data_IF_958234166317
#
_entry.id   IF_958234166317
#
_cell.length_a   1.000
_cell.length_b   1.000
_cell.length_c   1.000
_cell.angle_alpha   90.00
_cell.angle_beta   90.00
_cell.angle_gamma   90.00
#
_symmetry.space_group_name_H-M   'P 1'
#
loop_
_entity.id
_entity.type
_entity.pdbx_description
1 polymer ?
#
# COMPACT_ATOMS: atom_id res chain seq x y z
N UNK A 1 11.17 15.14 6.70
CA UNK A 1 10.59 13.55 7.34
C UNK A 1 9.53 12.79 5.68
N UNK A 2 8.17 14.16 5.89
CA UNK A 2 7.59 13.80 5.35
C UNK A 2 7.81 13.41 3.87
N UNK A 3 8.21 14.41 2.97
CA UNK A 3 8.75 14.11 1.16
C UNK A 3 9.29 13.23 1.00
N UNK A 4 10.71 12.47 2.10
CA UNK A 4 11.02 11.22 2.00
C UNK A 4 10.41 10.29 1.66
N UNK A 5 9.64 10.37 2.86
CA UNK A 5 8.42 9.03 2.74
C UNK A 5 7.25 9.23 1.90
N UNK A 6 6.95 10.12 1.06
CA UNK A 6 6.05 10.47 -0.26
C UNK A 6 6.68 9.45 -1.12
N UNK A 7 8.20 10.07 -1.08
CA UNK A 7 9.13 9.16 -2.03
C UNK A 7 9.15 7.83 -2.35
N UNK A 8 9.69 7.43 -1.06
CA UNK A 8 9.26 5.68 -0.78
C UNK A 8 8.60 5.05 -0.57
N UNK A 9 7.01 5.82 -0.57
CA UNK A 9 5.38 5.44 -1.26
C UNK A 9 6.11 4.60 -2.48
N UNK A 10 7.22 5.21 -3.88
CA UNK A 10 7.19 4.77 -4.93
C UNK A 10 7.83 3.58 -5.36
N UNK A 11 8.66 3.37 -4.50
CA UNK A 11 10.14 2.90 -4.87
C UNK A 11 10.06 1.58 -6.03
N UNK A 12 9.03 0.56 -5.60
CA UNK A 12 8.20 -0.83 -6.29
C UNK A 12 7.46 -0.12 -7.78
N UNK A 13 7.30 0.92 -7.76
CA UNK A 13 6.84 1.31 -9.08
C UNK A 13 7.44 2.13 -9.88
N UNK A 14 6.65 1.95 -10.83
CA UNK A 14 7.25 2.54 -12.39
C UNK A 14 6.13 4.21 -12.62
N UNK A 15 6.25 4.54 -13.77
CA UNK A 15 5.86 5.83 -14.50
C UNK A 15 4.11 5.12 -14.76
N UNK A 16 4.50 4.09 -14.98
CA UNK A 16 2.62 3.67 -15.53
C UNK A 16 1.64 3.58 -14.43
N UNK A 17 2.56 3.10 -12.98
CA UNK A 17 1.48 3.43 -11.51
C UNK A 17 1.08 4.75 -11.05
N UNK A 18 1.91 5.58 -11.30
CA UNK A 18 1.63 7.11 -11.25
C UNK A 18 0.82 7.34 -12.54
N UNK A 19 0.75 7.17 -13.47
CA UNK A 19 -0.34 7.59 -14.48
C UNK A 19 -1.41 6.49 -14.28
N UNK A 20 -1.52 5.16 -13.84
CA UNK A 20 -2.78 4.65 -13.16
C UNK A 20 -3.60 5.52 -12.29
N UNK A 21 -3.23 6.05 -11.46
CA UNK A 21 -3.24 6.66 -9.96
C UNK A 21 -4.00 7.90 -10.86
N UNK A 22 -3.37 8.96 -11.45
CA UNK A 22 -3.64 9.89 -12.47
C UNK A 22 -4.88 10.04 -13.66
N UNK A 23 -5.00 8.85 -14.07
CA UNK A 23 -6.40 8.53 -15.21
C UNK A 23 -7.15 8.00 -14.67
N UNK A 24 -7.33 7.12 -13.41
CA UNK A 24 -8.72 7.01 -12.35
C UNK A 24 -9.36 8.18 -11.69
N UNK A 25 -8.39 9.43 -10.89
CA UNK A 25 -8.73 10.27 -10.60
C UNK A 25 -9.62 11.54 -11.60
N UNK A 26 -8.68 11.62 -13.07
CA UNK A 26 -9.23 12.51 -13.73
C UNK A 26 -10.65 11.66 -14.60
N UNK A 27 -10.69 10.91 -14.79
CA UNK A 27 -11.76 9.51 -15.28
C UNK A 27 -12.72 9.74 -14.01
N UNK A 28 -12.89 9.84 -12.90
CA UNK A 28 -14.06 9.99 -11.87
C UNK A 28 -14.23 11.13 -11.97
N UNK A 29 -13.65 11.97 -12.21
CA UNK A 29 -13.94 13.89 -12.16
C UNK A 29 -14.23 13.68 -13.79
N UNK A 30 -15.15 12.88 -14.35
CA UNK A 30 -15.57 13.20 -15.97
C UNK A 30 -14.90 13.92 -17.00
N UNK A 31 -13.51 13.66 -16.67
CA UNK A 31 -12.65 13.80 -17.94
C UNK A 31 -12.81 12.41 -19.24
N UNK A 32 -12.91 12.95 -20.25
CA UNK A 32 -12.08 12.20 -21.60
C UNK A 32 -10.80 11.84 -20.83
N UNK A 33 -9.99 10.39 -21.02
CA UNK A 33 -8.38 10.33 -20.35
C UNK A 33 -8.13 9.35 -21.81
N UNK A 34 -7.06 9.87 -22.23
CA UNK A 34 -6.19 9.15 -23.47
C UNK A 34 -5.12 8.93 -22.64
N UNK A 35 -4.47 7.61 -22.10
CA UNK A 35 -3.12 6.97 -21.76
C UNK A 35 -2.29 6.44 -22.80
N UNK A 36 -1.41 7.60 -23.38
CA UNK A 36 -0.52 7.23 -24.61
C UNK A 36 0.06 6.77 -24.37
N UNK A 37 0.93 6.30 -23.03
CA UNK A 37 1.71 5.22 -22.60
C UNK A 37 1.28 3.91 -22.74
N UNK A 38 0.07 3.31 -22.99
CA UNK A 38 -0.60 1.97 -22.65
C UNK A 38 -1.37 1.48 -24.42
N UNK A 39 -1.80 3.12 -25.21
CA UNK A 39 -2.83 3.06 -26.07
C UNK A 39 -2.07 3.35 -27.57
N UNK A 40 -1.01 4.33 -27.17
CA UNK A 40 -0.27 4.92 -28.66
C UNK A 40 0.94 5.83 -28.15
N UNK A 41 1.95 4.82 -28.08
CA UNK A 41 3.17 5.27 -27.97
C UNK A 41 4.33 6.02 -28.72
N UNK A 42 3.44 5.66 -29.87
CA UNK A 42 4.27 6.54 -31.22
C UNK A 42 4.11 7.50 -31.07
N UNK A 43 2.39 7.86 -31.04
CA UNK A 43 1.84 9.20 -30.99
C UNK A 43 1.94 10.05 -29.72
N UNK A 44 2.25 9.41 -28.74
CA UNK A 44 2.69 9.89 -27.61
C UNK A 44 3.54 11.68 -27.57
N UNK A 45 3.84 11.96 -28.83
CA UNK A 45 4.48 13.18 -28.74
C UNK A 45 5.18 14.22 -27.44
N UNK A 46 5.79 12.96 -26.16
CA UNK A 46 5.87 13.28 -24.51
C UNK A 46 4.57 13.90 -23.98
N UNK A 47 3.54 13.79 -24.27
CA UNK A 47 2.40 13.29 -23.51
C UNK A 47 2.35 12.26 -23.04
N UNK A 48 2.01 12.04 -21.68
CA UNK A 48 1.85 10.37 -21.23
C UNK A 48 0.46 10.42 -20.95
N UNK A 49 -0.04 11.18 -20.39
CA UNK A 49 -1.52 11.44 -20.34
C UNK A 49 -2.56 12.75 -20.72
N UNK A 50 -3.27 12.55 -21.47
CA UNK A 50 -4.11 13.79 -21.89
C UNK A 50 -5.54 13.77 -21.32
N UNK A 51 -6.18 14.67 -20.38
CA UNK A 51 -7.39 14.53 -20.50
C UNK A 51 -8.48 15.77 -20.58
N UNK A 52 -9.23 15.64 -21.09
CA UNK A 52 -10.32 17.04 -21.69
C UNK A 52 -11.80 16.49 -20.88
N UNK A 53 -12.28 17.67 -20.28
CA UNK A 53 -13.43 17.99 -20.08
C UNK A 53 -14.05 19.30 -20.23
N UNK A 54 -14.93 19.61 -20.90
CA UNK A 54 -15.97 20.54 -21.13
C UNK A 54 -15.17 21.52 -21.56
N UNK A 55 -13.79 21.39 -22.85
CA UNK A 55 -12.93 22.71 -23.31
C UNK A 55 -11.54 22.86 -22.32
N UNK A 56 -11.79 22.26 -21.27
CA UNK A 56 -10.37 22.02 -20.53
C UNK A 56 -9.74 21.42 -20.91
N UNK A 57 -8.56 21.37 -21.51
CA UNK A 57 -7.26 20.35 -21.78
C UNK A 57 -6.78 20.35 -20.54
N UNK A 58 -6.15 19.12 -20.09
CA UNK A 58 -4.59 18.79 -19.09
C UNK A 58 -3.68 17.95 -19.91
N UNK A 59 -2.13 18.32 -20.06
CA UNK A 59 -1.56 17.55 -20.36
C UNK A 59 -0.68 17.30 -19.79
N UNK A 60 -0.09 15.48 -19.32
CA UNK A 60 0.74 15.07 -18.35
C UNK A 60 1.45 14.13 -18.43
N UNK A 61 3.03 14.62 -18.28
CA UNK A 61 4.02 13.87 -18.50
C UNK A 61 4.64 13.25 -16.82
N UNK A 62 5.20 12.05 -17.03
CA UNK A 62 5.81 11.59 -15.57
C UNK A 62 6.78 10.82 -15.63
N UNK A 63 7.93 11.30 -14.51
CA UNK A 63 9.15 10.95 -14.26
C UNK A 63 9.30 10.61 -13.35
N UNK A 64 10.21 9.37 -12.58
CA UNK A 64 10.58 8.77 -11.77
C UNK A 64 11.44 9.38 -11.01
N UNK A 65 12.58 9.55 -12.13
CA UNK A 65 13.51 10.70 -11.39
C UNK A 65 13.95 11.00 -12.65
N UNK A 66 14.03 12.38 -13.18
CA UNK A 66 14.09 13.44 -14.37
C UNK A 66 15.59 13.45 -14.47
N UNK A 67 16.37 12.88 -15.73
CA UNK A 67 17.58 12.80 -16.08
C UNK A 67 17.99 13.59 -17.12
N UNK A 68 18.81 14.03 -17.29
CA UNK A 68 19.56 14.94 -18.96
C UNK A 68 18.95 14.23 -19.91
N UNK A 69 19.00 12.90 -19.87
CA UNK A 69 17.98 11.94 -21.18
C UNK A 69 16.90 12.60 -21.81
N UNK A 70 16.24 12.78 -20.66
CA UNK A 70 14.69 13.63 -20.39
C UNK A 70 14.04 14.63 -20.61
N UNK A 71 15.28 15.52 -21.30
CA UNK A 71 15.32 16.81 -21.51
C UNK A 71 14.88 17.12 -23.02
N UNK A 72 15.40 16.32 -24.08
CA UNK A 72 14.33 16.44 -25.32
C UNK A 72 12.81 15.95 -25.03
N UNK A 73 12.52 14.89 -24.61
CA UNK A 73 11.01 14.49 -24.61
C UNK A 73 10.39 15.46 -23.54
N UNK A 74 10.91 16.43 -22.77
CA UNK A 74 10.53 17.31 -22.04
C UNK A 74 10.41 18.41 -22.90
N UNK A 75 11.13 18.96 -23.97
CA UNK A 75 11.05 20.19 -24.54
C UNK A 75 10.27 19.67 -25.84
N UNK A 76 9.78 18.54 -26.32
CA UNK A 76 8.66 18.05 -27.01
C UNK A 76 7.11 18.20 -26.80
N UNK A 77 7.04 17.53 -25.10
CA UNK A 77 6.03 18.04 -23.87
C UNK A 77 5.76 19.32 -23.76
N UNK A 78 6.70 20.29 -23.85
CA UNK A 78 6.49 21.70 -23.65
C UNK A 78 5.70 22.33 -25.05
N UNK A 79 6.39 22.20 -26.26
CA UNK A 79 5.97 22.46 -27.38
C UNK A 79 4.71 21.78 -27.81
N UNK A 80 4.34 20.49 -26.93
CA UNK A 80 3.26 20.42 -28.21
C UNK A 80 1.77 20.16 -26.40
N UNK A 81 1.74 21.21 -25.48
CA UNK A 81 0.95 21.34 -24.96
C UNK A 81 0.28 23.44 -24.77
N UNK A 82 0.44 23.75 -25.77
CA UNK A 82 0.10 25.63 -25.96
C UNK A 82 -1.31 25.53 -26.19
N UNK A 83 -2.61 24.60 -25.63
CA UNK A 83 -3.74 24.77 -25.55
C UNK A 83 -4.09 24.17 -24.69
N UNK A 84 -3.13 23.74 -23.49
CA UNK A 84 -3.72 22.45 -22.52
C UNK A 84 -2.53 23.05 -21.61
N UNK A 85 -3.00 23.24 -20.10
CA UNK A 85 -2.91 23.09 -19.10
C UNK A 85 -1.63 21.95 -18.84
N UNK A 86 -0.07 22.29 -19.00
CA UNK A 86 1.06 21.39 -18.88
C UNK A 86 1.41 20.95 -17.78
N UNK A 87 1.80 20.08 -16.82
CA UNK A 87 1.76 18.79 -16.14
C UNK A 87 2.99 18.02 -16.00
N UNK A 88 3.76 18.32 -15.55
CA UNK A 88 5.36 17.47 -15.54
C UNK A 88 5.36 17.09 -14.03
N UNK A 89 4.72 15.79 -13.96
CA UNK A 89 5.11 14.77 -12.37
C UNK A 89 6.08 14.12 -12.21
N UNK A 90 7.10 14.72 -11.25
CA UNK A 90 8.36 13.55 -10.84
C UNK A 90 8.35 13.26 -9.32
N UNK A 91 8.72 12.19 -9.16
CA UNK A 91 8.80 11.40 -7.58
C UNK A 91 10.10 11.96 -7.21
N UNK A 92 11.17 11.48 -7.58
CA UNK A 92 12.61 11.86 -6.79
C UNK A 92 12.60 13.38 -7.57
N UNK A 93 13.52 13.77 -6.75
CA UNK A 93 14.21 15.14 -7.11
C UNK A 93 15.20 15.45 -8.92
N UNK A 94 14.86 16.26 -9.63
CA UNK A 94 15.28 16.09 -11.02
C UNK A 94 17.17 16.27 -11.02
N UNK A 95 17.81 15.46 -11.78
CA UNK A 95 19.50 16.01 -11.62
C UNK A 95 19.46 17.46 -12.36
N UNK A 96 20.60 17.80 -11.98
CA UNK A 96 21.16 19.03 -11.82
C UNK A 96 21.06 19.70 -13.77
N UNK A 97 21.65 18.93 -14.29
CA UNK A 97 21.40 19.02 -16.16
C UNK A 97 20.11 19.65 -16.35
N UNK A 98 18.97 18.58 -15.88
CA UNK A 98 17.56 18.65 -15.98
C UNK A 98 17.07 19.89 -15.45
N UNK A 99 17.58 20.39 -14.04
CA UNK A 99 16.76 21.19 -13.62
C UNK A 99 17.07 22.67 -13.96
N UNK A 100 18.68 22.77 -14.53
CA UNK A 100 19.02 23.83 -15.22
C UNK A 100 18.70 24.35 -16.43
N UNK A 101 17.91 23.27 -16.80
CA UNK A 101 17.63 22.93 -18.08
C UNK A 101 16.26 23.96 -17.86
N UNK A 102 15.32 23.21 -17.11
CA UNK A 102 13.81 23.37 -16.82
C UNK A 102 13.56 24.96 -16.09
N UNK A 103 14.51 25.57 -15.02
CA UNK A 103 14.92 26.72 -14.55
C UNK A 103 14.84 27.86 -16.00
N UNK A 104 15.70 27.57 -17.43
CA UNK A 104 15.89 28.51 -18.20
C UNK A 104 14.47 29.02 -19.00
N UNK A 105 13.25 27.44 -18.82
CA UNK A 105 12.43 27.71 -19.62
C UNK A 105 11.25 28.26 -19.16
N UNK A 106 10.62 29.01 -20.05
CA UNK A 106 9.69 29.96 -19.65
C UNK A 106 7.85 28.82 -18.91
N UNK A 107 8.14 28.96 -17.71
CA UNK A 107 6.78 29.32 -17.26
C UNK A 107 5.31 28.45 -17.30
N UNK A 108 5.40 28.02 -18.52
CA UNK A 108 4.14 27.20 -19.26
C UNK A 108 3.94 26.43 -18.59
N UNK A 109 4.67 25.47 -17.62
CA UNK A 109 4.61 24.22 -17.32
C UNK A 109 4.36 23.91 -15.98
N UNK A 110 3.58 23.86 -14.93
CA UNK A 110 3.49 23.11 -13.64
C UNK A 110 4.19 22.16 -13.21
N UNK A 111 5.17 22.17 -12.36
CA UNK A 111 6.03 21.08 -12.04
C UNK A 111 5.38 20.55 -10.25
N UNK A 112 5.02 19.19 -10.63
CA UNK A 112 4.55 18.29 -9.42
C UNK A 112 5.86 17.63 -8.82
N UNK A 113 6.43 17.45 -7.48
CA UNK A 113 6.67 16.92 -7.46
C UNK A 113 6.33 15.92 -6.34
N UNK A 114 6.53 14.98 -5.65
CA UNK A 114 6.32 14.03 -4.77
C UNK A 114 4.99 14.32 -3.80
N UNK A 115 5.49 15.21 -3.17
CA UNK A 115 4.33 16.50 -1.77
C UNK A 115 2.90 16.66 -3.14
N UNK A 116 3.44 17.29 -4.30
CA UNK A 116 2.38 18.11 -5.18
C UNK A 116 1.30 17.07 -5.83
N UNK A 117 1.88 15.63 -5.88
CA UNK A 117 1.26 14.36 -6.59
C UNK A 117 0.75 14.03 -4.58
N UNK A 118 1.29 13.76 -4.07
CA UNK A 118 0.64 13.38 -2.94
C UNK A 118 -0.89 14.17 -2.04
N UNK A 119 -0.86 15.64 -2.34
CA UNK A 119 -1.87 16.65 -1.96
C UNK A 119 -3.03 16.23 -3.17
N UNK A 120 -2.78 16.18 -4.53
CA UNK A 120 -3.31 16.40 -5.52
C UNK A 120 -4.54 14.80 -5.47
N UNK A 121 -3.43 13.30 -5.39
CA UNK A 121 -4.39 12.10 -4.99
C UNK A 121 -4.83 12.44 -3.98
N UNK A 122 -5.24 12.67 -2.82
CA UNK A 122 -5.46 12.82 -1.71
C UNK A 122 -6.52 13.25 -2.04
N UNK A 123 -6.50 14.63 -2.09
CA UNK A 123 -7.48 16.00 -2.13
C UNK A 123 -8.77 14.94 -3.11
N UNK A 124 -8.25 14.09 -4.43
CA UNK A 124 -9.11 13.66 -5.37
C UNK A 124 -9.62 12.10 -4.87
N UNK A 125 -9.22 11.58 -3.61
CA UNK A 125 -10.05 10.37 -3.49
C UNK A 125 -9.22 9.15 -3.66
N UNK A 126 -8.31 9.64 -4.91
CA UNK A 126 -6.94 7.99 -5.25
C UNK A 126 -7.15 6.71 -4.26
N UNK A 127 -8.46 5.92 -4.03
CA UNK A 127 -7.95 5.06 -3.52
C UNK A 127 -6.82 3.78 -3.70
N UNK A 128 -6.10 4.00 -4.82
CA UNK A 128 -5.38 3.14 -4.94
C UNK A 128 -3.74 4.21 -4.48
N UNK A 129 -3.71 5.45 -4.80
CA UNK A 129 -2.86 5.70 -3.70
C UNK A 129 -2.82 5.80 -2.37
N UNK A 130 -3.85 5.47 -1.74
CA UNK A 130 -4.74 5.54 -0.27
C UNK A 130 -3.93 4.03 0.21
N UNK A 131 -4.31 3.04 -0.48
CA UNK A 131 -3.67 1.46 -0.11
C UNK A 131 -2.11 1.81 -0.25
N UNK A 132 -1.55 2.55 -1.58
CA UNK A 132 -0.07 2.33 -1.94
C UNK A 132 0.62 3.25 -0.76
N UNK A 133 0.03 4.38 -0.07
CA UNK A 133 0.49 5.29 1.07
C UNK A 133 0.71 3.48 2.60
N UNK A 134 -0.55 3.40 2.85
CA UNK A 134 -0.65 2.49 3.95
C UNK A 134 0.71 1.39 3.89
N UNK A 135 0.60 0.69 2.40
CA UNK A 135 1.57 -0.18 2.33
C UNK A 135 2.67 -0.17 2.77
N UNK A 136 3.57 1.02 2.69
CA UNK A 136 4.80 1.44 3.56
C UNK A 136 4.83 1.50 4.58
N UNK A 137 3.37 2.33 5.48
CA UNK A 137 3.98 2.35 6.62
C UNK A 137 4.11 0.93 7.88
N UNK A 138 5.01 1.21 8.71
CA UNK A 138 6.14 0.40 9.23
C UNK A 138 4.74 -0.41 10.19
N UNK A 139 3.47 -0.20 10.50
CA UNK A 139 2.71 -1.52 10.99
C UNK A 139 2.68 -2.22 9.76
N UNK A 140 2.10 -2.15 9.01
CA UNK A 140 1.44 -2.58 7.88
C UNK A 140 2.60 -3.99 7.05
N UNK A 141 4.52 -3.22 7.04
CA UNK A 141 5.11 -3.66 6.66
C UNK A 141 5.83 -4.95 7.96
N UNK A 142 5.51 -4.55 9.06
CA UNK A 142 5.15 -5.93 10.01
C UNK A 142 4.35 -6.77 10.20
N UNK A 143 3.34 -6.27 9.47
CA UNK A 143 2.25 -7.54 8.93
C UNK A 143 2.79 -8.64 8.01
N UNK A 144 2.91 -7.59 6.81
CA UNK A 144 3.81 -8.32 5.72
C UNK A 144 4.50 -9.19 6.01
N UNK A 145 5.68 -8.70 6.86
CA UNK A 145 7.02 -9.42 7.25
C UNK A 145 6.49 -11.01 7.98
N UNK A 146 5.58 -10.25 8.54
CA UNK A 146 4.67 -11.50 9.59
C UNK A 146 4.25 -12.88 8.88
N UNK A 147 3.78 -12.35 7.74
CA UNK A 147 3.14 -13.38 7.09
C UNK A 147 3.93 -14.31 6.20
N UNK A 148 4.99 -12.88 5.61
CA UNK A 148 6.06 -13.52 4.54
C UNK A 148 6.97 -14.93 5.42
N UNK A 149 7.18 -14.71 6.48
CA UNK A 149 7.57 -15.88 7.76
C UNK A 149 7.02 -16.77 8.01
N UNK A 150 5.86 -16.46 8.23
CA UNK A 150 4.76 -18.02 7.97
C UNK A 150 4.54 -18.75 7.12
N UNK A 151 4.32 -18.28 5.82
CA UNK A 151 4.63 -18.69 4.60
C UNK A 151 5.63 -19.25 3.93
N UNK A 152 7.13 -18.62 4.70
CA UNK A 152 8.41 -19.03 4.01
C UNK A 152 8.50 -20.34 4.91
N UNK A 153 7.67 -20.81 6.00
CA UNK A 153 7.97 -21.85 7.03
C UNK A 153 6.30 -22.97 6.53
N UNK A 154 5.72 -22.44 6.03
CA UNK A 154 4.37 -23.36 5.45
C UNK A 154 4.41 -25.13 5.71
N UNK A 155 5.24 -25.48 4.86
CA UNK A 155 5.59 -26.56 4.10
C UNK A 155 6.68 -27.35 5.33
N UNK A 156 6.38 -27.06 6.37
CA UNK A 156 7.21 -27.58 7.28
C UNK A 156 5.98 -29.09 8.07
N UNK A 157 7.00 -30.19 8.41
CA UNK A 157 6.15 -31.14 8.60
C UNK A 157 5.87 -31.18 10.02
N UNK A 158 5.06 -30.74 11.02
CA UNK A 158 4.63 -31.09 12.18
C UNK A 158 4.33 -32.53 12.47
N UNK A 159 4.94 -33.42 13.30
CA UNK A 159 4.96 -34.40 13.72
C UNK A 159 4.31 -34.66 15.33
N UNK A 160 2.92 -35.15 15.41
CA UNK A 160 2.30 -34.98 16.79
C UNK A 160 3.36 -35.07 17.65
N UNK A 161 3.69 -34.59 18.91
CA UNK A 161 4.67 -35.06 20.06
C UNK A 161 4.04 -33.63 21.04
N UNK A 162 4.35 -34.08 22.62
CA UNK A 162 4.28 -33.21 23.69
C UNK A 162 4.95 -32.47 23.52
N UNK A 163 4.51 -31.12 23.33
CA UNK A 163 5.05 -29.68 23.54
C UNK A 163 5.94 -29.67 24.92
N UNK A 164 7.09 -29.28 24.56
CA UNK A 164 8.23 -29.00 25.32
C UNK A 164 8.11 -27.69 25.91
N UNK A 165 8.40 -27.33 27.47
CA UNK A 165 8.89 -26.15 27.81
C UNK A 165 9.32 -25.03 26.80
N UNK A 166 10.46 -24.58 25.99
CA UNK A 166 10.61 -24.01 25.62
C UNK A 166 9.78 -23.71 24.18
N UNK A 167 9.25 -25.05 23.68
CA UNK A 167 8.13 -24.52 22.16
C UNK A 167 6.93 -23.62 22.99
N UNK A 168 6.60 -24.03 24.04
CA UNK A 168 5.27 -23.03 24.52
C UNK A 168 5.41 -21.62 25.15
N UNK A 169 6.92 -21.56 25.37
CA UNK A 169 7.33 -20.60 25.99
C UNK A 169 7.70 -19.39 24.90
N UNK A 170 7.81 -20.10 23.32
CA UNK A 170 7.94 -19.63 22.30
C UNK A 170 6.68 -18.62 21.63
N UNK A 171 5.81 -20.10 21.76
CA UNK A 171 4.37 -19.66 21.09
C UNK A 171 3.63 -18.70 21.48
N UNK A 172 3.98 -18.82 23.71
CA UNK A 172 3.36 -17.80 24.08
C UNK A 172 3.74 -16.03 24.09
N UNK A 173 4.99 -15.92 23.80
CA UNK A 173 5.37 -15.03 23.16
C UNK A 173 5.10 -14.32 21.97
N UNK A 174 5.27 -15.18 21.14
CA UNK A 174 4.30 -14.67 19.61
C UNK A 174 2.59 -14.88 19.58
N UNK A 175 1.98 -15.51 20.63
CA UNK A 175 0.65 -15.15 21.14
C UNK A 175 0.47 -13.36 21.58
N UNK A 176 1.36 -13.38 22.90
CA UNK A 176 1.28 -11.78 23.58
C UNK A 176 1.27 -10.69 22.26
N UNK A 177 2.57 -10.95 21.64
CA UNK A 177 2.71 -9.69 20.51
C UNK A 177 1.73 -10.00 19.32
N UNK A 178 0.87 -10.81 19.41
CA UNK A 178 -0.10 -10.80 18.22
C UNK A 178 -1.24 -10.22 18.58
N UNK A 179 -1.17 -10.64 19.78
CA UNK A 179 -2.62 -9.39 21.09
C UNK A 179 -2.58 -8.57 21.14
N UNK A 180 -1.09 -7.94 21.48
CA UNK A 180 -1.03 -6.46 21.18
C UNK A 180 -1.02 -5.85 19.96
N UNK A 181 -0.58 -6.32 18.66
CA UNK A 181 -0.85 -5.89 17.59
C UNK A 181 -2.23 -5.86 17.68
N UNK A 182 -2.68 -6.67 17.32
CA UNK A 182 -4.44 -6.78 17.16
C UNK A 182 -4.95 -5.68 18.07
N UNK A 183 -4.68 -5.69 19.35
CA UNK A 183 -5.74 -4.83 20.00
C UNK A 183 -5.24 -3.07 19.52
N UNK A 184 -4.01 -3.21 19.72
CA UNK A 184 -3.46 -1.51 19.49
C UNK A 184 -4.25 -1.54 17.59
N UNK A 185 -4.40 -1.76 16.81
CA UNK A 185 -5.08 -1.54 15.63
C UNK A 185 -6.51 -1.47 16.40
N UNK A 186 -6.84 -2.48 16.61
CA UNK A 186 -9.02 -2.39 16.86
C UNK A 186 -9.27 -0.93 17.77
N UNK A 187 -8.20 -0.54 18.99
CA UNK A 187 -8.24 0.43 19.14
C UNK A 187 -8.34 1.67 18.08
N UNK A 188 -7.24 1.74 17.18
CA UNK A 188 -7.15 2.78 16.41
C UNK A 188 -8.65 2.81 15.29
N UNK A 189 -8.60 1.57 14.77
CA UNK A 189 -9.78 1.48 14.06
C UNK A 189 -11.05 1.66 14.86
N UNK A 190 -11.22 1.56 15.78
CA UNK A 190 -12.31 1.80 16.93
C UNK A 190 -12.46 3.86 16.67
N UNK A 191 -11.53 3.90 17.14
CA UNK A 191 -11.34 5.28 17.56
C UNK A 191 -11.66 6.49 15.89
N UNK A 192 -11.41 6.13 14.66
CA UNK A 192 -11.10 6.44 13.55
C UNK A 192 -12.67 6.31 13.16
N UNK A 193 -13.06 5.06 13.45
CA UNK A 193 -14.10 4.53 12.56
C UNK A 193 -15.39 5.37 12.86
N UNK A 194 -15.55 6.10 14.29
CA UNK A 194 -16.24 6.56 15.10
C UNK A 194 -16.40 8.11 14.37
N UNK A 195 -14.94 8.26 14.26
CA UNK A 195 -14.75 9.66 13.29
C UNK A 195 -15.41 10.38 12.00
N UNK A 196 -15.02 8.63 11.47
CA UNK A 196 -14.90 8.84 9.85
C UNK A 196 -16.59 8.49 9.41
N UNK A 197 -17.04 7.65 10.37
CA UNK A 197 -19.08 7.46 9.60
C UNK A 197 -19.42 8.83 10.23
N UNK A 198 -19.01 9.36 11.46
CA UNK A 198 -19.41 10.45 11.69
C UNK A 198 -19.39 11.91 10.40
N UNK A 199 -18.99 11.78 9.89
CA UNK A 199 -18.51 12.55 8.54
C UNK A 199 -19.31 12.72 7.12
N UNK A 200 -20.83 12.84 7.47
CA UNK A 200 -21.81 13.03 6.22
C UNK A 200 -21.55 14.04 5.25
N UNK A 201 -20.30 15.30 5.42
CA UNK A 201 -20.33 16.01 4.20
C UNK A 201 -18.17 15.85 3.99
N UNK A 202 -18.48 15.81 2.98
CA UNK A 202 -16.99 15.74 2.51
C UNK A 202 -16.20 17.22 2.42
N UNK A 203 -15.25 17.26 2.92
CA UNK A 203 -14.54 18.40 3.18
C UNK A 203 -12.84 18.00 2.89
N UNK A 204 -12.69 18.59 1.40
CA UNK A 204 -11.52 17.95 0.56
C UNK A 204 -10.23 18.37 1.86
N UNK A 205 -10.60 19.80 2.55
CA UNK A 205 -9.23 20.88 3.01
C UNK A 205 -8.73 19.88 4.63
N UNK A 206 -9.14 18.51 4.93
CA UNK A 206 -9.40 18.06 6.34
C UNK A 206 -8.66 16.57 5.45
N UNK A 207 -8.43 15.84 4.07
CA UNK A 207 -8.27 14.46 4.34
C UNK A 207 -6.89 14.51 4.69
N UNK A 208 -5.50 15.75 4.35
CA UNK A 208 -4.72 15.29 4.51
C UNK A 208 -4.52 15.08 6.46
N UNK A 209 -4.90 16.00 6.90
CA UNK A 209 -4.89 16.03 7.91
C UNK A 209 -5.32 14.80 8.82
N UNK A 210 -6.68 14.11 8.11
CA UNK A 210 -7.15 12.90 8.87
C UNK A 210 -5.86 11.68 8.26
N UNK A 211 -5.63 12.07 7.11
CA UNK A 211 -4.31 10.95 6.75
C UNK A 211 -2.99 10.75 7.70
N UNK A 212 -2.34 12.07 7.69
CA UNK A 212 -1.66 11.93 8.96
C UNK A 212 -1.77 11.78 10.20
N UNK A 213 -3.00 12.31 11.05
CA UNK A 213 -3.10 11.63 12.08
C UNK A 213 -3.60 10.37 12.27
N UNK A 214 -3.91 9.42 11.53
CA UNK A 214 -4.35 8.15 10.88
C UNK A 214 -3.03 7.41 11.44
N UNK A 215 -2.17 8.42 10.50
CA UNK A 215 -0.55 7.67 10.25
C UNK A 215 0.06 7.40 11.65
N UNK A 216 -0.28 8.90 12.26
CA UNK A 216 0.49 8.91 13.77
C UNK A 216 0.12 7.71 14.95
N UNK A 217 -1.13 7.56 14.84
CA UNK A 217 -2.33 6.33 15.64
C UNK A 217 -1.41 5.28 15.29
N UNK A 218 -0.70 5.02 14.09
CA UNK A 218 -0.62 3.55 13.63
C UNK A 218 0.92 3.41 13.96
N UNK A 219 1.83 4.79 13.97
CA UNK A 219 3.37 4.68 14.25
C UNK A 219 3.17 4.18 15.86
N UNK A 220 2.29 4.92 17.17
CA UNK A 220 2.48 4.00 17.78
C UNK A 220 1.83 2.67 18.54
N UNK A 221 1.00 2.38 17.39
CA UNK A 221 0.83 0.89 17.38
C UNK A 221 1.79 -0.33 16.48
N UNK A 222 2.69 0.68 16.14
CA UNK A 222 3.97 -0.18 15.74
C UNK A 222 5.11 -0.21 17.20
N UNK A 223 5.03 0.98 17.35
CA UNK A 223 6.31 1.47 18.39
C UNK A 223 6.02 0.24 19.82
N UNK A 224 4.46 -0.21 20.10
CA UNK A 224 4.11 -0.80 21.23
C UNK A 224 4.86 -2.25 20.85
N UNK A 225 3.95 -2.70 19.56
CA UNK A 225 4.17 -4.54 19.45
C UNK A 225 4.75 -4.57 18.04
N UNK A 226 4.31 -3.66 16.79
CA UNK A 226 4.87 -4.35 15.10
C UNK A 226 6.26 -4.79 15.49
N UNK A 227 7.11 -4.12 16.05
CA UNK A 227 8.88 -4.85 15.63
C UNK A 227 8.82 -6.42 16.73
N UNK A 228 8.20 -6.59 17.98
CA UNK A 228 8.18 -7.46 18.57
C UNK A 228 7.41 -8.68 17.94
N UNK A 229 6.13 -8.65 17.33
CA UNK A 229 5.41 -9.84 17.16
C UNK A 229 6.42 -9.88 15.54
N UNK A 230 7.07 -9.49 14.95
CA UNK A 230 8.17 -9.70 13.59
C UNK A 230 9.21 -10.24 14.31
N UNK A 231 9.83 -9.83 15.71
CA UNK A 231 10.59 -10.56 16.03
C UNK A 231 10.57 -11.87 16.71
N UNK A 232 9.28 -12.12 16.98
CA UNK A 232 9.13 -13.10 18.07
C UNK A 232 8.76 -14.52 16.51
N UNK A 233 7.51 -13.82 15.50
CA UNK A 233 7.94 -15.18 14.58
C UNK A 233 8.91 -15.36 13.99
N UNK A 234 10.20 -14.20 13.76
CA UNK A 234 11.39 -14.85 13.25
C UNK A 234 11.74 -15.90 14.02
N UNK A 235 12.34 -15.78 15.07
CA UNK A 235 12.92 -16.38 16.22
C UNK A 235 11.86 -18.12 16.78
N UNK A 236 10.58 -17.76 16.28
CA UNK A 236 9.98 -19.29 16.35
C UNK A 236 10.15 -19.65 15.09
N UNK A 237 10.21 -19.14 13.91
CA UNK A 237 10.53 -19.71 12.12
C UNK A 237 11.54 -20.41 12.39
N UNK A 238 12.67 -20.24 13.03
CA UNK A 238 13.83 -20.25 12.99
C UNK A 238 14.33 -21.81 13.54
N UNK A 239 13.93 -21.64 15.27
CA UNK A 239 13.78 -22.69 16.25
C UNK A 239 13.08 -23.88 15.74
N UNK A 240 11.54 -23.52 15.59
CA UNK A 240 10.62 -25.02 15.35
C UNK A 240 9.65 -24.16 14.66
N UNK A 241 9.99 -24.67 13.21
CA UNK A 241 9.94 -23.87 11.88
C UNK A 241 8.22 -24.78 11.75
N UNK A 242 8.60 -26.60 12.24
CA UNK A 242 7.23 -27.16 12.18
C UNK A 242 5.93 -26.67 12.80
N UNK A 243 6.62 -25.82 14.15
CA UNK A 243 5.13 -25.82 14.61
C UNK A 243 4.35 -24.15 13.45
N UNK A 244 5.20 -23.80 12.80
CA UNK A 244 4.86 -22.84 11.65
C UNK A 244 3.80 -23.54 10.90
N UNK A 245 4.53 -24.79 10.74
CA UNK A 245 3.78 -25.13 9.63
C UNK A 245 2.54 -25.91 9.99
N UNK A 246 2.46 -26.56 11.74
CA UNK A 246 0.81 -26.88 12.06
C UNK A 246 0.12 -25.59 11.82
N UNK A 247 0.32 -24.06 12.53
CA UNK A 247 -0.09 -23.00 12.65
C UNK A 247 -0.75 -22.94 11.14
N UNK A 248 -0.01 -22.85 10.09
CA UNK A 248 -0.38 -22.97 8.78
C UNK A 248 -1.36 -23.92 8.56
N UNK A 249 -1.12 -24.59 8.82
CA UNK A 249 -2.10 -25.61 8.42
C UNK A 249 -3.31 -25.83 8.94
N UNK A 250 -3.38 -25.34 10.16
CA UNK A 250 -5.13 -25.56 10.95
C UNK A 250 -5.10 -23.62 11.01
N UNK A 251 -4.95 -22.42 10.64
CA UNK A 251 -4.93 -21.49 10.16
C UNK A 251 -5.92 -22.05 8.33
N UNK A 252 -5.36 -21.98 7.48
CA UNK A 252 -5.84 -22.56 6.35
C UNK A 252 -7.06 -23.19 6.29
N UNK A 253 -7.73 -23.72 7.34
CA UNK A 253 -8.66 -25.00 7.37
C UNK A 253 -9.95 -23.94 8.30
N UNK A 254 -9.60 -23.01 8.99
CA UNK A 254 -10.62 -22.75 10.06
C UNK A 254 -11.41 -21.19 10.02
N UNK A 255 -10.27 -20.30 8.68
CA UNK A 255 -10.81 -19.04 8.34
C UNK A 255 -10.62 -18.60 7.29
N UNK A 256 -10.92 -17.46 6.88
CA UNK A 256 -10.81 -16.90 5.50
C UNK A 256 -9.30 -16.86 5.16
N UNK A 257 -8.22 -17.79 5.65
CA UNK A 257 -7.18 -18.03 5.00
C UNK A 257 -6.75 -19.12 3.77
N UNK A 258 -8.15 -19.81 3.79
CA UNK A 258 -8.47 -20.89 2.60
C UNK A 258 -8.15 -20.36 1.53
N UNK A 259 -8.67 -19.00 0.98
CA UNK A 259 -8.11 -18.32 -0.54
C UNK A 259 -7.33 -17.34 -0.30
N UNK A 260 -6.34 -17.42 1.00
CA UNK A 260 -5.33 -16.71 1.13
C UNK A 260 -3.66 -18.05 0.10
N UNK A 261 -4.13 -18.69 1.04
CA UNK A 261 -3.62 -20.11 0.86
C UNK A 261 -3.73 -21.00 -0.74
N UNK A 262 -5.02 -21.03 -0.81
CA UNK A 262 -5.30 -21.34 -2.62
C UNK A 262 -4.25 -20.71 -3.75
N UNK A 263 -4.42 -19.54 -3.30
CA UNK A 263 -3.77 -18.36 -4.11
C UNK A 263 -2.31 -18.48 -3.63
N UNK A 264 -1.38 -18.18 -2.76
CA UNK A 264 -0.05 -18.93 -2.39
C UNK A 264 0.73 -19.90 -3.01
N UNK A 265 -0.13 -20.97 -2.38
CA UNK A 265 0.12 -22.26 -3.22
C UNK A 265 0.31 -22.48 -4.63
N UNK A 266 -0.81 -21.68 -5.53
CA UNK A 266 -0.77 -21.88 -6.92
C UNK A 266 0.54 -21.25 -7.33
N UNK A 267 1.21 -20.24 -7.16
CA UNK A 267 1.83 -19.34 -7.06
C UNK A 267 3.07 -19.79 -6.77
N UNK A 268 4.11 -20.07 -7.62
CA UNK A 268 5.17 -21.01 -7.73
C UNK A 268 6.36 -19.42 -7.78
N UNK A 269 5.87 -18.55 -6.97
CA UNK A 269 6.93 -17.04 -6.71
C UNK A 269 7.51 -16.47 -5.58
N UNK A 270 7.73 -16.45 -4.89
CA UNK A 270 7.84 -15.52 -3.71
C UNK A 270 7.81 -14.02 -3.76
N UNK A 271 8.34 -13.80 -4.59
CA UNK A 271 7.89 -11.82 -5.28
C UNK A 271 6.08 -11.86 -5.47
N UNK A 272 5.57 -13.00 -6.15
CA UNK A 272 4.08 -12.62 -6.31
C UNK A 272 3.26 -13.17 -5.66
N UNK A 273 3.70 -13.91 -4.60
CA UNK A 273 3.07 -14.20 -3.09
C UNK A 273 3.36 -13.06 -1.93
N UNK A 274 4.35 -12.21 -2.13
CA UNK A 274 4.68 -11.43 -0.87
C UNK A 274 3.93 -10.06 -1.85
N UNK A 275 3.88 -9.85 -3.31
CA UNK A 275 3.37 -8.61 -4.19
C UNK A 275 1.55 -9.15 -3.73
N UNK A 276 1.04 -10.36 -3.45
CA UNK A 276 -0.53 -11.29 -3.47
C UNK A 276 -0.73 -10.34 -2.08
N UNK A 277 0.13 -10.60 -1.01
CA UNK A 277 0.41 -10.58 0.56
C UNK A 277 0.04 -8.85 0.49
N UNK A 278 0.79 -8.22 0.53
CA UNK A 278 0.96 -6.70 0.12
C UNK A 278 0.04 -6.38 -0.56
N UNK A 279 -0.70 -6.36 -1.62
CA UNK A 279 -1.10 -5.21 -2.59
C UNK A 279 -3.15 -5.93 -2.76
N UNK A 280 -2.96 -7.61 -2.14
CA UNK A 280 -4.30 -8.16 -1.80
C UNK A 280 -5.05 -8.22 -0.67
N UNK A 281 -4.71 -8.70 0.02
CA UNK A 281 -4.15 -9.41 1.08
C UNK A 281 -4.42 -8.25 2.44
N UNK A 282 -3.76 -7.46 2.58
CA UNK A 282 -3.38 -6.34 3.36
C UNK A 282 -3.68 -4.80 3.06
N UNK A 283 -3.44 -4.36 2.16
CA UNK A 283 -3.98 -3.21 1.21
C UNK A 283 -4.41 -3.52 -0.15
N UNK A 284 -5.75 -3.47 -0.17
CA UNK A 284 -6.56 -4.17 -1.33
C UNK A 284 -6.37 -3.58 -2.74
N UNK A 285 -5.08 -2.97 -2.83
CA UNK A 285 -4.95 -1.94 -4.24
C UNK A 285 -5.70 -3.40 -5.52
N UNK A 286 -4.98 -4.74 -5.47
CA UNK A 286 -5.42 -5.71 -6.92
C UNK A 286 -6.98 -6.45 -6.68
N UNK A 287 -7.91 -5.99 -5.59
CA UNK A 287 -8.57 -6.61 -5.34
C UNK A 287 -9.75 -5.47 -5.63
N UNK A 288 -10.87 -6.37 -6.75
CA UNK A 288 -11.59 -5.04 -7.21
C UNK A 288 -13.06 -4.91 -6.34
N UNK A 289 -13.19 -6.34 -6.04
CA UNK A 289 -14.17 -6.43 -5.11
C UNK A 289 -14.17 -6.06 -3.75
N UNK A 290 -13.48 -5.60 -3.09
CA UNK A 290 -12.84 -4.94 -1.80
C UNK A 290 -12.79 -3.29 -2.29
N UNK A 291 -12.29 -3.11 -3.27
CA UNK A 291 -12.05 -1.69 -3.49
C UNK A 291 -13.19 -1.24 -4.19
N UNK A 292 -14.59 -2.35 -4.79
CA UNK A 292 -16.32 -1.63 -4.85
C UNK A 292 -16.57 -1.22 -3.02
N UNK A 293 -16.40 -1.60 -2.37
CA UNK A 293 -16.61 -1.04 -0.90
C UNK A 293 -16.33 0.17 -0.64
N UNK A 294 -14.87 0.15 -1.03
CA UNK A 294 -13.96 1.67 -0.86
C UNK A 294 -14.80 2.94 -1.56
N UNK A 295 -15.94 3.68 -1.31
CA UNK A 295 -16.77 4.65 -1.54
C UNK A 295 -16.09 6.28 -1.11
N UNK A 296 -15.14 6.26 -1.79
CA UNK A 296 -13.93 7.80 -0.98
C UNK A 296 -13.28 7.71 0.05
N UNK A 297 -12.85 8.77 0.20
CA UNK A 297 -11.94 9.00 1.59
C UNK A 297 -11.86 8.07 2.55
N UNK A 298 -13.59 8.62 3.10
CA UNK A 298 -13.72 8.33 4.76
C UNK A 298 -14.14 6.78 4.62
N UNK A 299 -14.74 6.63 3.57
CA UNK A 299 -15.06 4.63 3.58
C UNK A 299 -13.70 4.28 3.47
N UNK A 300 -12.89 4.63 2.82
CA UNK A 300 -11.50 4.30 2.14
C UNK A 300 -10.61 4.05 3.41
N UNK A 301 -10.42 4.83 4.20
CA UNK A 301 -9.70 4.98 5.14
C UNK A 301 -10.36 3.85 6.38
N UNK A 302 -11.95 4.32 6.67
CA UNK A 302 -11.92 3.27 7.68
C UNK A 302 -11.92 1.44 7.33
N UNK A 303 -12.18 1.62 5.79
CA UNK A 303 -11.92 0.10 5.47
C UNK A 303 -10.70 -0.44 5.83
N UNK A 304 -9.47 0.33 5.53
CA UNK A 304 -8.26 -0.41 5.64
C UNK A 304 -8.01 -0.59 6.88
N UNK A 305 -8.19 0.35 7.92
CA UNK A 305 -8.06 0.34 8.99
C UNK A 305 -8.91 -0.73 10.22
N UNK A 306 -10.10 -1.35 9.24
CA UNK A 306 -10.99 -2.65 9.63
C UNK A 306 -10.13 -3.35 9.07
N UNK A 307 -9.60 -3.65 7.86
CA UNK A 307 -8.76 -4.77 7.58
C UNK A 307 -7.40 -5.27 8.15
N UNK A 308 -6.83 -4.00 8.67
CA UNK A 308 -5.34 -4.08 9.33
C UNK A 308 -5.62 -5.18 10.91
N UNK A 309 -6.96 -4.68 11.23
CA UNK A 309 -7.04 -4.91 12.80
C UNK A 309 -7.63 -6.65 12.30
N UNK A 310 -8.16 -6.72 11.41
CA UNK A 310 -8.85 -8.28 10.85
C UNK A 310 -7.34 -9.01 10.51
N UNK A 311 -6.47 -8.46 9.96
CA UNK A 311 -5.54 -9.42 9.62
C UNK A 311 -4.62 -9.73 10.70
N UNK A 312 -4.46 -8.66 11.79
CA UNK A 312 -3.64 -9.12 12.92
C UNK A 312 -4.73 -10.17 13.66
N UNK A 313 -5.64 -10.02 13.79
CA UNK A 313 -6.74 -10.55 14.68
C UNK A 313 -6.27 -12.34 13.80
N UNK A 314 -6.04 -12.15 12.79
CA UNK A 314 -6.46 -13.71 12.21
C UNK A 314 -4.97 -14.01 12.42
N UNK A 315 -3.83 -13.48 12.67
CA UNK A 315 -2.66 -13.94 12.84
C UNK A 315 -2.87 -14.83 14.71
N UNK A 316 -3.28 -14.11 15.33
CA UNK A 316 -3.64 -14.45 16.93
C UNK A 316 -4.90 -15.49 17.10
N UNK A 317 -5.43 -14.93 15.98
CA UNK A 317 -6.63 -16.61 15.92
C UNK A 317 -5.88 -17.99 15.91
N UNK A 318 -5.37 -18.14 14.78
CA UNK A 318 -4.32 -19.00 14.22
C UNK A 318 -3.14 -19.82 15.29
N UNK A 319 -2.79 -18.90 16.40
CA UNK A 319 -1.93 -19.43 17.46
C UNK A 319 -3.06 -19.55 19.02
N UNK A 320 -4.02 -19.28 18.72
CA UNK A 320 -4.86 -20.18 19.79
C UNK A 320 -5.60 -21.80 19.01
N UNK A 321 -5.49 -21.73 17.52
CA UNK A 321 -5.80 -23.54 17.78
C UNK A 321 -4.67 -24.11 17.48
N UNK A 322 -3.77 -23.41 17.82
CA UNK A 322 -1.70 -24.54 17.98
C UNK A 322 -2.27 -24.35 19.46
N UNK A 323 -2.46 -23.73 20.60
CA UNK A 323 -2.73 -24.02 21.99
C UNK A 323 -3.76 -25.26 21.77
N UNK A 324 -5.14 -24.88 21.24
CA UNK A 324 -6.12 -26.08 21.27
C UNK A 324 -5.73 -27.48 21.00
N UNK A 325 -4.59 -27.37 19.71
CA UNK A 325 -4.00 -29.01 19.40
C UNK A 325 -3.66 -28.98 20.83
N UNK A 326 -2.38 -28.45 21.31
CA UNK A 326 -1.80 -28.91 22.59
C UNK A 326 -2.51 -29.29 23.59
N UNK A 327 -3.86 -29.28 23.63
CA UNK A 327 -4.39 -29.70 24.83
C UNK A 327 -5.00 -31.34 24.45
N UNK A 328 -5.05 -31.85 23.36
CA UNK A 328 -5.91 -32.80 22.18
C UNK A 328 -4.54 -33.99 22.77
#
# INVERSE_FOLDING_TARGET
MKTEYRIKIWNEFDENFVLDCLEKVYSRNSFSVTNFHKTDRTHERGIDLFCEKNGEKVAIQVKMKPRKGDIEQFTRFEQNTHDAKAIYVHIENPTRPFRDHTEKQSGSVEFWNADALHEFLVRNESIEYCCLYFSRHPIVLSLIKAHSLILGRRKSNYTKHRFTAEEIAKLWVVKDNSVKVWVSLYFVYRKWSKILLAKTQKDEGEFESVLDAISEDLDMAYSLSGAKLVSSIEDLSEKHPDLIGLYWKLASQRSGWNIYTTYVDRVNSSKKSLFFTSFYWICPLQNESKRGIMRGFYSSMNYLLENFQEIAKNIEDGLDWVFEEMKS
#
